data_IF_265817100569
#
_entry.id   IF_265817100569
#
_cell.length_a   1.000
_cell.length_b   1.000
_cell.length_c   1.000
_cell.angle_alpha   90.00
_cell.angle_beta   90.00
_cell.angle_gamma   90.00
#
_symmetry.space_group_name_H-M   'P 1'
#
loop_
_entity.id
_entity.type
_entity.pdbx_description
1 polymer ?
#
# COMPACT_ATOMS: atom_id res chain seq x y z
N UNK A 1 5.28 -24.65 -8.92
CA UNK A 1 5.12 -23.67 -6.92
C UNK A 1 4.46 -24.34 -6.00
N UNK A 2 4.31 -24.15 -5.17
CA UNK A 2 3.41 -24.28 -4.18
C UNK A 2 2.63 -22.94 -4.45
N UNK A 3 1.44 -23.25 -4.28
CA UNK A 3 0.46 -22.48 -3.91
C UNK A 3 0.45 -21.39 -2.32
N UNK A 4 0.47 -21.80 -1.26
CA UNK A 4 0.69 -21.56 -0.13
C UNK A 4 1.79 -20.55 -0.20
N UNK A 5 2.80 -20.97 -0.71
CA UNK A 5 4.43 -20.12 -0.96
C UNK A 5 4.00 -18.92 -1.36
N UNK A 6 3.83 -18.88 -2.57
CA UNK A 6 2.80 -18.57 -3.70
C UNK A 6 2.26 -17.25 -2.79
N UNK A 7 1.26 -17.76 -2.15
CA UNK A 7 0.20 -16.52 -1.17
C UNK A 7 1.05 -16.02 0.43
N UNK A 8 1.77 -16.56 0.34
CA UNK A 8 2.53 -15.88 0.97
C UNK A 8 3.68 -14.96 0.91
N UNK A 9 4.02 -15.23 -0.16
CA UNK A 9 4.91 -13.81 -0.76
C UNK A 9 4.22 -12.72 -1.60
N UNK A 10 3.00 -13.29 -2.04
CA UNK A 10 1.80 -11.87 -2.24
C UNK A 10 1.93 -10.94 -0.78
N UNK A 11 1.59 -11.67 0.25
CA UNK A 11 1.10 -11.12 1.54
C UNK A 11 2.48 -10.24 2.02
N UNK A 12 3.78 -11.13 1.48
CA UNK A 12 4.55 -10.00 2.08
C UNK A 12 5.07 -8.56 1.02
N UNK A 13 4.49 -8.85 -0.18
CA UNK A 13 5.05 -7.80 -1.24
C UNK A 13 4.00 -7.01 -1.37
N UNK A 14 2.97 -7.51 -0.91
CA UNK A 14 1.31 -6.37 -1.01
C UNK A 14 1.91 -5.72 0.57
N UNK A 15 2.46 -5.71 1.29
CA UNK A 15 2.56 -4.92 2.52
C UNK A 15 3.67 -3.82 2.44
N UNK A 16 4.81 -4.83 1.81
CA UNK A 16 5.74 -3.94 1.47
C UNK A 16 5.85 -2.85 0.36
N UNK A 17 4.70 -2.85 -0.75
CA UNK A 17 4.31 -2.03 -1.16
C UNK A 17 3.40 -0.87 -0.77
N UNK A 18 2.68 -1.45 0.39
CA UNK A 18 1.71 -0.30 1.08
C UNK A 18 2.35 0.66 1.93
N UNK A 19 3.57 -0.13 2.56
CA UNK A 19 4.55 1.13 3.20
C UNK A 19 5.37 1.81 2.06
N UNK A 20 5.78 1.42 1.28
CA UNK A 20 6.54 2.20 0.11
C UNK A 20 5.21 3.63 -0.33
N UNK A 21 3.83 3.08 -0.77
CA UNK A 21 2.73 4.24 -1.02
C UNK A 21 2.75 4.68 0.10
N UNK A 22 2.67 4.83 1.57
CA UNK A 22 2.37 5.87 2.96
C UNK A 22 3.62 6.06 2.66
N UNK A 23 5.16 5.99 2.65
CA UNK A 23 6.36 6.71 2.92
C UNK A 23 6.15 7.61 1.50
N UNK A 24 5.45 7.56 0.26
CA UNK A 24 5.31 8.54 -0.75
C UNK A 24 4.55 9.30 -0.27
N UNK A 25 3.52 9.18 0.53
CA UNK A 25 2.45 10.14 0.52
C UNK A 25 3.00 11.23 1.72
N UNK A 26 3.68 10.35 2.52
CA UNK A 26 4.47 11.34 3.62
C UNK A 26 5.47 12.48 2.79
N UNK A 27 6.01 11.81 2.12
CA UNK A 27 7.12 12.78 0.78
C UNK A 27 6.30 14.26 0.65
N UNK A 28 5.43 13.51 -0.15
CA UNK A 28 4.29 14.63 -0.79
C UNK A 28 3.30 15.34 -0.08
N UNK A 29 3.52 15.04 1.27
CA UNK A 29 2.84 16.15 2.44
C UNK A 29 3.88 16.96 2.52
N UNK A 30 5.06 16.64 2.68
CA UNK A 30 6.47 17.62 2.94
C UNK A 30 6.31 18.62 2.13
N UNK A 31 6.18 18.58 0.69
CA UNK A 31 6.21 19.03 -0.53
C UNK A 31 5.21 19.83 -0.31
N UNK A 32 4.29 19.91 -0.16
CA UNK A 32 2.68 20.56 -0.24
C UNK A 32 2.71 21.67 1.02
N UNK A 33 3.39 20.99 2.31
CA UNK A 33 3.68 21.92 3.46
C UNK A 33 4.73 23.21 2.87
N UNK A 34 5.43 22.50 2.21
CA UNK A 34 6.71 23.76 1.66
C UNK A 34 6.32 24.45 0.37
N UNK A 35 5.43 24.50 -0.41
CA UNK A 35 5.08 23.96 -1.50
C UNK A 35 4.56 25.88 -1.73
N UNK A 36 5.30 26.43 -2.75
CA UNK A 36 5.34 28.41 -2.81
C UNK A 36 4.21 29.19 -3.25
N UNK A 37 2.91 27.98 -3.71
CA UNK A 37 1.37 28.44 -4.40
C UNK A 37 0.69 27.82 -4.02
N UNK A 38 -0.81 27.99 -3.99
CA UNK A 38 -1.77 27.00 -3.80
C UNK A 38 -1.75 26.05 -5.20
N UNK A 39 -1.41 26.64 -6.37
CA UNK A 39 -1.64 25.27 -7.32
C UNK A 39 -0.86 24.21 -7.01
N UNK A 40 0.56 24.05 -6.46
CA UNK A 40 1.57 23.69 -6.15
C UNK A 40 0.71 23.04 -5.02
N UNK A 41 0.55 23.47 -3.46
CA UNK A 41 0.30 22.75 -2.60
C UNK A 41 -1.57 21.69 -3.54
N UNK A 42 -2.26 22.04 -4.36
CA UNK A 42 -3.08 21.33 -4.13
C UNK A 42 -2.54 20.59 -5.19
N UNK A 43 -1.51 20.26 -5.87
CA UNK A 43 -0.66 19.08 -6.43
C UNK A 43 -0.61 17.99 -5.59
N UNK A 44 0.63 18.50 -4.95
CA UNK A 44 0.87 17.63 -3.71
C UNK A 44 0.38 16.85 -2.84
N UNK A 45 -0.69 17.60 -2.69
CA UNK A 45 -2.08 17.09 -1.82
C UNK A 45 -2.97 16.15 -2.85
N UNK A 46 -3.40 16.47 -4.00
CA UNK A 46 -3.75 15.14 -4.54
C UNK A 46 -2.84 13.97 -4.75
N UNK A 47 -1.31 14.16 -4.43
CA UNK A 47 -0.83 12.85 -4.53
C UNK A 47 -0.29 12.35 -3.29
N UNK A 48 -0.39 12.96 -2.08
CA UNK A 48 -0.73 12.58 -1.36
C UNK A 48 -1.98 11.63 -1.03
N UNK A 49 -3.22 11.70 -1.47
CA UNK A 49 -4.30 11.12 -1.52
C UNK A 49 -4.14 9.99 -2.11
N UNK A 50 -3.85 10.11 -3.65
CA UNK A 50 -3.15 8.97 -4.35
C UNK A 50 -2.68 8.09 -3.66
N UNK A 51 -1.70 8.19 -3.00
CA UNK A 51 -0.36 7.32 -2.58
C UNK A 51 -1.24 6.77 -1.47
N UNK A 52 -2.27 7.35 -0.53
CA UNK A 52 -2.54 6.78 0.82
C UNK A 52 -4.23 5.23 0.13
N UNK A 53 -4.36 5.76 -1.15
CA UNK A 53 -5.51 4.97 -1.63
C UNK A 53 -4.61 3.98 -2.13
N UNK A 54 -4.05 3.81 -2.80
CA UNK A 54 -3.11 2.89 -3.04
C UNK A 54 -2.45 2.02 -2.11
N UNK A 55 -1.86 2.82 -1.17
CA UNK A 55 -1.55 1.74 0.22
C UNK A 55 -2.70 1.00 1.12
N UNK A 56 -3.80 1.86 1.15
CA UNK A 56 -4.83 1.05 1.25
C UNK A 56 -5.05 -0.45 0.51
N UNK A 57 -5.67 0.01 -0.70
CA UNK A 57 -5.61 -0.99 -1.46
C UNK A 57 -4.65 -2.11 -1.49
N UNK A 58 -3.24 -2.03 -1.77
CA UNK A 58 -2.44 -3.27 -1.24
C UNK A 58 -2.38 -4.03 0.26
N UNK A 59 -2.74 -2.85 1.29
CA UNK A 59 -3.46 -3.63 2.59
C UNK A 59 -4.66 -4.71 2.25
N UNK A 60 -5.66 -4.20 1.35
CA UNK A 60 -6.62 -4.95 1.21
C UNK A 60 -6.34 -6.11 0.66
N UNK A 61 -5.60 -6.16 -0.07
CA UNK A 61 -4.75 -7.49 -1.12
C UNK A 61 -4.05 -8.31 0.01
N UNK A 62 -3.16 -7.82 0.85
CA UNK A 62 -2.40 -8.30 1.68
C UNK A 62 -3.16 -9.70 2.53
N UNK A 63 -4.49 -8.79 2.98
CA UNK A 63 -5.26 -9.34 4.03
C UNK A 63 -5.90 -9.99 3.41
N UNK A 64 -6.31 -10.06 1.84
CA UNK A 64 -7.08 -11.18 1.37
C UNK A 64 -6.57 -12.40 1.38
N UNK A 65 -4.65 -12.41 0.77
CA UNK A 65 -3.52 -13.16 0.91
C UNK A 65 -3.84 -14.01 1.85
N UNK A 66 -3.73 -13.28 3.20
CA UNK A 66 -3.80 -14.03 4.61
C UNK A 66 -4.77 -14.46 4.92
N UNK A 67 -5.93 -14.27 4.76
CA UNK A 67 -7.49 -15.15 5.09
C UNK A 67 -7.17 -15.93 4.13
N UNK A 68 -6.43 -16.56 2.88
CA UNK A 68 -6.17 -17.29 2.07
C UNK A 68 -5.35 -18.52 2.68
N UNK A 69 -4.22 -17.95 2.76
CA UNK A 69 -3.27 -18.75 3.80
C UNK A 69 -3.90 -19.44 4.50
N UNK A 70 -4.67 -18.94 5.70
CA UNK A 70 -5.26 -19.38 7.12
C UNK A 70 -6.42 -20.75 6.65
N UNK A 71 -7.13 -20.25 5.31
CA UNK A 71 -7.53 -21.56 5.16
C UNK A 71 -7.07 -22.70 4.24
N UNK A 72 -6.17 -22.39 3.64
CA UNK A 72 -5.15 -23.59 3.36
C UNK A 72 -4.77 -23.73 4.73
N UNK A 73 -4.31 -24.01 5.81
CA UNK A 73 -3.70 -24.06 6.84
C UNK A 73 -5.18 -24.73 7.62
N UNK A 74 -6.56 -24.68 7.72
CA UNK A 74 -7.21 -25.31 8.10
C UNK A 74 -7.43 -26.64 7.51
N UNK A 75 -7.96 -26.58 5.60
CA UNK A 75 -7.96 -27.46 5.57
C UNK A 75 -6.94 -29.00 5.54
N UNK A 76 -5.91 -28.93 5.96
CA UNK A 76 -4.30 -29.62 6.10
C UNK A 76 -4.37 -29.97 7.43
#
# INVERSE_FOLDING_TARGET
MDTELMMIQMEQDCNELAEQYDGAAENELMFALGAPDAESTKMHTQNVVQNREMAKFYRYLATRALDLIESFEEEN
#
